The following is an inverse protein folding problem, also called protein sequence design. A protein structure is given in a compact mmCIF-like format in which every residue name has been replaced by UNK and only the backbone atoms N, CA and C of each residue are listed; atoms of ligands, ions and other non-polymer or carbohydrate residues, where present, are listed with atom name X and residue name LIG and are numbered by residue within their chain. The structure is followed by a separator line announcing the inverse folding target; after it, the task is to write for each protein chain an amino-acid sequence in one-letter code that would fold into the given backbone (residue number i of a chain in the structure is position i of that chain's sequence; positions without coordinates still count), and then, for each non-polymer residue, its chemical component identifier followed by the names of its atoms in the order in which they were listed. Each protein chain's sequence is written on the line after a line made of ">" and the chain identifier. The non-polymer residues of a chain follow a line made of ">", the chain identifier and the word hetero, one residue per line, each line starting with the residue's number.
data_IF_187168280309
#
_entry.id   IF_187168280309
#
_cell.length_a   1.000
_cell.length_b   1.000
_cell.length_c   1.000
_cell.angle_alpha   90.00
_cell.angle_beta   90.00
_cell.angle_gamma   90.00
#
_symmetry.space_group_name_H-M   'P 1'
#
loop_
_entity.id
_entity.type
_entity.pdbx_description
1 polymer ?
#
# COMPACT_ATOMS: atom_id res chain seq x y z
N UNK A 1 7.38 34.21 -2.82
CA UNK A 1 8.15 32.83 -2.56
C UNK A 1 8.54 32.42 -1.44
N UNK A 2 8.12 31.13 -0.74
CA UNK A 2 8.70 30.39 0.21
C UNK A 2 10.09 30.07 0.35
N UNK A 3 10.51 30.82 1.17
CA UNK A 3 12.42 29.72 1.56
C UNK A 3 12.53 28.91 2.38
N UNK A 4 12.62 27.37 1.25
CA UNK A 4 13.20 26.35 1.80
C UNK A 4 14.19 26.08 1.99
N UNK A 5 14.45 26.53 3.12
CA UNK A 5 15.44 25.97 4.00
C UNK A 5 15.91 24.07 3.80
N UNK A 6 17.34 24.08 3.50
CA UNK A 6 18.02 22.88 3.15
C UNK A 6 17.57 22.11 4.66
N UNK A 7 17.33 21.19 4.79
CA UNK A 7 17.24 19.95 5.69
C UNK A 7 18.81 19.40 5.73
N UNK A 8 18.83 19.13 7.44
CA UNK A 8 20.25 18.13 7.45
C UNK A 8 19.93 16.47 7.43
N UNK A 9 20.96 15.47 7.07
CA UNK A 9 20.72 14.50 7.21
C UNK A 9 20.25 13.85 8.27
N UNK A 10 20.12 14.15 9.31
CA UNK A 10 19.88 14.22 10.75
C UNK A 10 18.86 14.30 10.89
N UNK A 11 18.17 15.62 10.86
CA UNK A 11 16.50 16.14 10.42
C UNK A 11 15.65 14.85 9.54
N UNK A 12 16.20 14.69 8.53
CA UNK A 12 15.85 13.82 7.84
C UNK A 12 14.77 12.47 8.32
N UNK A 13 15.75 12.25 9.39
CA UNK A 13 15.53 10.85 10.36
C UNK A 13 14.51 10.54 10.97
N UNK A 14 13.82 11.99 11.42
CA UNK A 14 12.99 12.37 12.11
C UNK A 14 11.71 12.94 11.70
N UNK A 15 11.85 12.80 10.47
CA UNK A 15 10.72 13.07 9.69
C UNK A 15 9.81 11.84 9.89
N UNK A 16 8.84 11.31 10.60
CA UNK A 16 7.92 10.67 10.83
C UNK A 16 6.95 10.85 9.63
N UNK A 17 6.73 10.30 8.39
CA UNK A 17 5.70 10.75 7.96
C UNK A 17 4.09 10.35 8.37
N UNK A 18 3.66 11.31 8.52
CA UNK A 18 1.87 11.78 9.26
C UNK A 18 0.39 10.60 8.13
N UNK A 19 1.35 9.22 8.63
CA UNK A 19 0.00 8.12 8.21
C UNK A 19 -0.63 8.77 9.65
N UNK A 20 -2.10 7.99 9.61
CA UNK A 20 -2.90 8.56 10.66
C UNK A 20 -3.28 7.04 11.31
N UNK A 21 -2.66 7.10 12.32
CA UNK A 21 -2.03 5.58 13.03
C UNK A 21 -3.49 4.55 13.44
N UNK A 22 -4.53 4.82 12.90
CA UNK A 22 -5.60 3.31 12.45
C UNK A 22 -5.24 3.12 11.10
N UNK A 23 -4.41 3.06 10.08
CA UNK A 23 -4.27 2.86 8.85
C UNK A 23 -3.51 1.42 8.46
N UNK A 24 -5.45 0.89 8.22
CA UNK A 24 -5.31 0.17 6.71
C UNK A 24 -5.03 0.43 5.84
N UNK A 25 -3.88 0.69 5.27
CA UNK A 25 -3.45 0.78 4.04
C UNK A 25 -3.03 -0.26 3.13
N UNK A 26 -3.42 0.22 1.64
CA UNK A 26 -2.89 -0.59 1.13
C UNK A 26 -1.97 -0.77 0.87
N UNK A 27 -0.81 -2.10 0.92
CA UNK A 27 0.18 -2.89 1.34
C UNK A 27 0.42 -4.05 0.41
N UNK A 28 1.55 -4.06 -0.01
CA UNK A 28 1.95 -5.77 -0.97
C UNK A 28 2.10 -7.01 0.41
N UNK A 29 1.43 -7.87 -0.43
CA UNK A 29 1.55 -8.91 1.01
C UNK A 29 2.87 -10.08 0.23
N UNK A 30 3.42 -10.66 1.11
CA UNK A 30 4.46 -10.72 0.76
C UNK A 30 4.13 -12.29 0.13
N UNK A 31 4.85 -13.07 -0.81
CA UNK A 31 3.99 -14.28 -1.42
C UNK A 31 4.13 -15.49 -0.51
N UNK A 32 5.10 -15.41 0.50
CA UNK A 32 4.45 -16.78 1.28
C UNK A 32 3.58 -16.74 1.87
N UNK A 33 2.72 -15.80 2.26
CA UNK A 33 1.69 -15.38 2.86
C UNK A 33 0.77 -16.00 1.64
N UNK A 34 0.80 -15.30 0.33
CA UNK A 34 -0.22 -15.59 -0.75
C UNK A 34 -0.86 -16.86 -0.64
N UNK A 35 -1.82 -17.32 -0.22
CA UNK A 35 -2.69 -18.57 -0.26
C UNK A 35 -2.39 -19.48 -2.17
N UNK A 36 -1.94 -20.66 -2.30
CA UNK A 36 -2.29 -21.39 -3.50
C UNK A 36 -3.37 -21.02 -4.20
N UNK A 37 -4.14 -21.07 -3.95
CA UNK A 37 -5.89 -20.98 -3.81
C UNK A 37 -6.16 -19.15 -5.09
N UNK A 38 -4.46 -18.41 -4.80
CA UNK A 38 -4.77 -16.78 -5.16
C UNK A 38 -5.83 -16.08 -4.31
N UNK A 39 -6.30 -16.16 -3.61
CA UNK A 39 -7.01 -15.33 -2.50
C UNK A 39 -6.60 -15.44 -1.35
N UNK A 40 -6.45 -14.22 -1.35
CA UNK A 40 -5.29 -13.27 0.21
C UNK A 40 -7.03 -12.52 1.23
N UNK A 41 -6.98 -12.79 1.83
CA UNK A 41 -7.88 -12.03 3.58
C UNK A 41 -7.94 -10.37 3.44
N UNK A 42 -7.65 -9.72 2.99
CA UNK A 42 -7.27 -7.85 3.36
C UNK A 42 -7.58 -8.08 4.35
N UNK A 43 -6.93 -7.55 5.27
CA UNK A 43 -7.25 -6.57 6.69
C UNK A 43 -8.10 -5.56 6.05
N UNK A 44 -8.87 -5.08 7.27
CA UNK A 44 -10.13 -4.19 7.01
C UNK A 44 -10.72 -4.15 5.89
N UNK A 45 -11.25 -2.89 5.66
CA UNK A 45 -12.24 -2.86 4.04
C UNK A 45 -11.21 -2.68 2.75
N UNK A 46 -10.31 -3.39 2.62
CA UNK A 46 -9.50 -3.44 1.66
C UNK A 46 -9.73 -4.68 0.74
N UNK A 47 -9.76 -4.72 -0.67
CA UNK A 47 -9.69 -5.56 -1.48
C UNK A 47 -8.66 -6.41 -1.91
N UNK A 48 -8.62 -7.16 -2.30
CA UNK A 48 -7.52 -8.37 -2.73
C UNK A 48 -7.27 -8.17 -4.49
N UNK A 49 -5.82 -7.71 -4.96
CA UNK A 49 -5.53 -7.66 -5.92
C UNK A 49 -4.53 -8.79 -6.77
N UNK A 50 -5.19 -10.14 -7.03
CA UNK A 50 -3.82 -11.04 -6.77
C UNK A 50 -3.08 -10.77 -8.19
N UNK A 51 -2.78 -10.54 -8.97
CA UNK A 51 -2.09 -9.95 -10.12
C UNK A 51 -1.06 -9.14 -9.46
N UNK A 52 -1.24 -8.15 -8.43
CA UNK A 52 -0.23 -7.48 -8.08
C UNK A 52 -0.28 -7.46 -6.66
N UNK A 53 -0.57 -8.79 -6.12
CA UNK A 53 0.06 -9.30 -4.92
C UNK A 53 -0.40 -8.24 -3.61
N UNK A 54 -1.38 -7.75 -3.93
CA UNK A 54 -1.83 -6.52 -2.69
C UNK A 54 -2.68 -6.08 -2.41
N UNK A 55 -3.01 -5.62 -1.29
CA UNK A 55 -4.48 -5.07 -0.92
C UNK A 55 -4.23 -4.13 -0.73
N UNK A 56 -5.81 -3.67 -1.80
CA UNK A 56 -5.69 -2.02 -2.07
C UNK A 56 -6.86 -1.54 -1.41
N UNK A 57 -7.05 -0.17 -1.46
CA UNK A 57 -8.38 -0.01 -1.12
C UNK A 57 -9.45 0.15 -1.94
N UNK A 58 -10.90 0.14 -2.10
CA UNK A 58 -12.34 -0.35 -3.12
C UNK A 58 -11.86 1.06 -4.15
N UNK A 59 -11.68 1.81 -3.66
CA UNK A 59 -11.67 3.06 -4.36
C UNK A 59 -10.34 2.76 -5.72
N UNK A 60 -9.44 2.08 -5.31
CA UNK A 60 -8.27 1.29 -6.39
C UNK A 60 -8.24 0.42 -7.22
N UNK A 61 -9.48 -0.75 -6.84
CA UNK A 61 -9.66 -1.21 -7.63
C UNK A 61 -10.10 -1.17 -9.20
N UNK A 62 -9.03 -2.03 -9.79
CA UNK A 62 -9.42 -1.84 -11.22
C UNK A 62 -9.34 -3.43 -11.60
N UNK A 63 -10.33 -3.84 -12.50
CA UNK A 63 -10.29 -5.16 -12.80
C UNK A 63 -9.31 -5.62 -13.85
N UNK A 64 -9.47 -4.82 -14.47
CA UNK A 64 -8.33 -5.26 -15.44
C UNK A 64 -6.64 -5.31 -14.97
N UNK A 65 -6.68 -4.66 -14.05
CA UNK A 65 -5.12 -4.68 -13.41
C UNK A 65 -5.15 -5.93 -12.62
N UNK A 66 -5.99 -6.02 -11.71
CA UNK A 66 -6.28 -6.88 -10.59
C UNK A 66 -6.63 -8.46 -11.11
N UNK A 67 -7.34 -8.75 -12.53
CA UNK A 67 -8.07 -10.19 -12.49
C UNK A 67 -6.87 -10.15 -13.78
N UNK A 68 -6.47 -9.61 -14.52
CA UNK A 68 -6.20 -9.82 -16.26
C UNK A 68 -4.56 -9.11 -16.26
N UNK A 69 -3.78 -8.54 -15.14
CA UNK A 69 -2.48 -8.07 -15.18
C UNK A 69 -1.95 -7.38 -16.78
N UNK A 70 -2.95 -6.72 -17.44
CA UNK A 70 -3.14 -6.48 -18.32
C UNK A 70 -3.41 -4.53 -18.52
#
# INVERSE_FOLDING_TARGET
>A
MKNLRKISRKDLKDITGGGRADDCFAHFVPGDQIPEDGGYACPCKLVWCPQRGSCIHQNMYDPQECQTGL
#
